data_IF_265817360482
#
_entry.id   IF_265817360482
#
_cell.length_a   1.000
_cell.length_b   1.000
_cell.length_c   1.000
_cell.angle_alpha   90.00
_cell.angle_beta   90.00
_cell.angle_gamma   90.00
#
_symmetry.space_group_name_H-M   'P 1'
#
loop_
_entity.id
_entity.type
_entity.pdbx_description
1 polymer ?
#
# COMPACT_ATOMS: atom_id res chain seq x y z
N UNK A 1 8.63 -44.59 16.56
CA UNK A 1 7.52 -43.44 17.25
C UNK A 1 6.44 -44.20 17.41
N UNK A 2 5.71 -44.72 18.48
CA UNK A 2 4.47 -45.65 18.92
C UNK A 2 3.76 -44.46 18.37
N UNK A 3 2.46 -44.77 16.99
CA UNK A 3 1.72 -43.97 17.25
C UNK A 3 0.67 -43.49 18.23
N UNK A 4 0.65 -42.47 18.74
CA UNK A 4 -0.35 -42.11 19.61
C UNK A 4 -1.84 -42.24 19.24
N UNK A 5 -2.38 -43.18 20.44
CA UNK A 5 -3.72 -43.73 19.87
C UNK A 5 -5.03 -43.02 19.55
N UNK A 6 -6.07 -43.07 18.75
CA UNK A 6 -6.76 -42.20 18.12
C UNK A 6 -7.85 -42.02 19.45
N UNK A 7 -7.81 -42.43 20.72
CA UNK A 7 -8.46 -42.44 22.05
C UNK A 7 -7.94 -41.46 23.06
N UNK A 8 -6.37 -41.41 22.89
CA UNK A 8 -5.77 -40.86 22.91
C UNK A 8 -5.67 -39.38 23.08
N UNK A 9 -5.48 -39.46 21.94
CA UNK A 9 -5.75 -38.01 20.50
C UNK A 9 -7.07 -37.47 20.69
N UNK A 10 -7.88 -38.27 21.08
CA UNK A 10 -9.42 -37.49 20.98
C UNK A 10 -9.57 -36.50 22.11
N UNK A 11 -9.22 -37.38 23.29
CA UNK A 11 -8.88 -37.18 24.25
C UNK A 11 -8.34 -35.72 24.54
N UNK A 12 -6.93 -35.59 24.12
CA UNK A 12 -6.35 -34.67 24.24
C UNK A 12 -6.77 -33.30 23.11
N UNK A 13 -7.31 -34.07 22.03
CA UNK A 13 -8.05 -32.20 21.19
C UNK A 13 -9.24 -31.79 21.95
N UNK A 14 -10.08 -32.99 22.41
CA UNK A 14 -11.35 -32.25 23.75
C UNK A 14 -10.61 -31.25 24.51
N UNK A 15 -9.65 -31.67 25.42
CA UNK A 15 -9.49 -30.65 26.76
C UNK A 15 -8.77 -29.49 25.63
N UNK A 16 -8.00 -29.49 24.58
CA UNK A 16 -7.52 -28.16 24.46
C UNK A 16 -8.65 -27.46 23.37
N UNK A 17 -9.27 -27.85 22.62
CA UNK A 17 -10.91 -27.56 22.06
C UNK A 17 -11.56 -26.93 23.78
N UNK A 18 -11.64 -27.26 24.57
CA UNK A 18 -11.83 -26.56 26.02
C UNK A 18 -11.26 -25.01 26.08
N UNK A 19 -9.96 -24.92 25.98
CA UNK A 19 -9.30 -24.15 26.07
C UNK A 19 -9.19 -23.55 25.01
N UNK A 20 -9.07 -23.40 23.75
CA UNK A 20 -9.25 -22.46 22.48
C UNK A 20 -10.16 -23.39 21.62
N UNK A 21 -11.65 -22.73 21.65
CA UNK A 21 -12.69 -22.75 21.18
C UNK A 21 -12.48 -22.83 19.66
N UNK A 22 -11.77 -21.73 19.19
CA UNK A 22 -11.89 -21.18 17.57
C UNK A 22 -10.71 -21.58 16.90
N UNK A 23 -10.07 -22.72 17.68
CA UNK A 23 -8.52 -23.69 16.97
C UNK A 23 -8.91 -24.16 15.49
N UNK A 24 -8.18 -23.89 14.85
CA UNK A 24 -7.75 -24.41 13.29
C UNK A 24 -6.76 -25.69 13.82
N UNK A 25 -7.06 -26.59 12.53
CA UNK A 25 -6.00 -27.63 12.39
C UNK A 25 -4.52 -26.96 12.24
N UNK A 26 -4.41 -26.28 12.00
CA UNK A 26 -2.39 -25.36 11.95
C UNK A 26 -2.22 -25.43 13.45
N UNK A 27 -3.29 -24.66 13.97
CA UNK A 27 -2.70 -23.85 15.38
C UNK A 27 -3.32 -25.56 16.59
N UNK A 28 -4.45 -26.12 16.26
CA UNK A 28 -3.82 -27.62 17.06
C UNK A 28 -3.09 -28.47 16.84
N UNK A 29 -2.90 -28.57 15.75
CA UNK A 29 -1.26 -29.55 15.51
C UNK A 29 0.16 -28.24 15.91
N UNK A 30 0.41 -27.16 16.15
CA UNK A 30 1.09 -26.40 17.12
C UNK A 30 0.94 -26.89 18.63
N UNK A 31 -0.41 -26.61 18.83
CA UNK A 31 -0.60 -27.11 20.77
C UNK A 31 -0.15 -28.61 20.73
N UNK A 32 -0.41 -29.53 20.36
CA UNK A 32 -0.06 -31.22 20.14
C UNK A 32 1.27 -30.73 20.43
N UNK A 33 1.69 -30.07 19.10
CA UNK A 33 3.25 -30.76 19.28
C UNK A 33 4.19 -29.70 20.92
N UNK A 34 3.21 -28.72 21.16
CA UNK A 34 3.39 -28.18 22.70
C UNK A 34 3.49 -29.20 23.96
N UNK A 35 2.51 -30.07 23.48
CA UNK A 35 2.37 -30.85 24.85
C UNK A 35 3.25 -32.30 24.71
N UNK A 36 3.61 -32.06 23.16
CA UNK A 36 5.18 -33.40 22.96
C UNK A 36 4.12 -34.52 22.46
N UNK A 37 3.27 -34.36 21.68
CA UNK A 37 2.29 -35.02 20.42
C UNK A 37 2.57 -34.42 19.11
N UNK A 38 3.41 -35.64 18.13
CA UNK A 38 3.42 -35.00 17.00
C UNK A 38 2.52 -35.84 16.40
N UNK A 39 1.41 -35.40 15.36
CA UNK A 39 0.63 -35.78 14.60
C UNK A 39 0.07 -35.22 13.44
N UNK A 40 -0.01 -35.88 12.19
CA UNK A 40 -0.06 -35.08 10.76
C UNK A 40 -1.27 -34.31 10.55
N UNK A 41 -1.16 -33.24 10.05
CA UNK A 41 -2.46 -32.38 9.60
C UNK A 41 -3.94 -33.17 9.07
N UNK A 42 -3.42 -34.04 8.94
CA UNK A 42 -4.48 -34.56 8.32
C UNK A 42 -5.48 -35.12 9.49
N UNK A 43 -4.79 -36.73 10.04
CA UNK A 43 -5.23 -36.77 11.28
C UNK A 43 -5.92 -35.72 12.53
N UNK A 44 -5.32 -34.51 12.27
CA UNK A 44 -5.94 -33.45 13.39
C UNK A 44 -7.20 -32.81 12.75
N UNK A 45 -7.14 -33.25 11.53
CA UNK A 45 -8.34 -32.44 11.39
C UNK A 45 -9.25 -33.25 10.96
N UNK A 46 -8.93 -35.22 10.55
CA UNK A 46 -10.15 -35.63 10.95
C UNK A 46 -10.78 -35.97 12.32
N UNK A 47 -9.80 -35.34 13.54
CA UNK A 47 -10.30 -35.48 14.80
C UNK A 47 -11.16 -34.46 15.72
N UNK A 48 -10.66 -33.07 14.55
CA UNK A 48 -11.59 -31.84 14.50
C UNK A 48 -13.21 -32.10 14.42
N UNK A 49 -12.93 -33.10 12.90
CA UNK A 49 -14.61 -33.03 12.82
C UNK A 49 -15.20 -34.30 13.27
N UNK A 50 -14.52 -35.34 13.58
CA UNK A 50 -15.08 -36.09 14.45
C UNK A 50 -15.57 -35.39 15.71
N UNK A 51 -14.89 -34.78 16.55
CA UNK A 51 -15.01 -34.40 17.82
C UNK A 51 -15.78 -32.95 18.02
N UNK A 52 -16.13 -32.01 16.46
CA UNK A 52 -17.27 -30.86 16.19
C UNK A 52 -17.38 -30.71 14.92
N UNK A 53 -18.39 -31.61 14.61
CA UNK A 53 -18.50 -31.62 13.04
C UNK A 53 -19.20 -30.32 12.44
N UNK A 54 -19.78 -29.74 13.52
CA UNK A 54 -20.61 -27.89 13.22
C UNK A 54 -19.45 -26.87 13.33
N UNK A 55 -18.95 -26.99 14.23
CA UNK A 55 -17.96 -25.99 13.65
C UNK A 55 -16.93 -26.53 12.82
N UNK A 56 -16.52 -27.56 11.94
CA UNK A 56 -16.02 -27.61 11.10
C UNK A 56 -16.56 -27.26 9.97
N UNK A 57 -17.99 -27.52 9.85
CA UNK A 57 -18.55 -27.00 8.94
C UNK A 57 -18.83 -25.92 9.11
N UNK A 58 -18.74 -24.97 9.89
CA UNK A 58 -19.01 -23.59 9.98
C UNK A 58 -17.66 -23.09 9.32
N UNK A 59 -16.48 -23.57 9.57
CA UNK A 59 -15.19 -22.90 8.93
C UNK A 59 -15.35 -23.56 7.79
N UNK A 60 -15.63 -24.35 6.92
CA UNK A 60 -15.60 -25.21 5.52
C UNK A 60 -16.58 -23.70 4.89
N UNK A 61 -17.91 -23.66 5.30
CA UNK A 61 -18.43 -22.50 5.07
C UNK A 61 -18.62 -20.87 5.06
N UNK A 62 -17.06 -20.88 5.69
CA UNK A 62 -16.64 -19.86 6.03
C UNK A 62 -15.54 -19.32 4.80
N UNK A 63 -15.57 -20.45 3.70
CA UNK A 63 -14.96 -20.13 2.68
C UNK A 63 -15.46 -18.87 1.71
N UNK A 64 -14.59 -17.81 1.91
CA UNK A 64 -15.25 -16.80 1.26
C UNK A 64 -14.92 -17.24 -0.29
N UNK A 65 -16.11 -17.17 -0.89
CA UNK A 65 -15.87 -17.46 -2.04
C UNK A 65 -15.25 -16.26 -3.14
N UNK A 66 -14.35 -17.10 -3.38
CA UNK A 66 -13.22 -16.13 -4.23
C UNK A 66 -13.58 -15.53 -5.49
N UNK A 67 -14.75 -14.66 -5.23
CA UNK A 67 -15.60 -13.78 -6.51
C UNK A 67 -14.10 -13.42 -7.64
N UNK A 68 -14.04 -13.84 -8.96
CA UNK A 68 -13.35 -13.57 -9.84
C UNK A 68 -13.73 -12.18 -10.02
N UNK A 69 -12.15 -11.66 -9.83
CA UNK A 69 -11.89 -10.26 -10.10
C UNK A 69 -11.82 -9.75 -11.37
N UNK A 70 -12.37 -8.87 -12.32
CA UNK A 70 -12.83 -8.85 -13.68
C UNK A 70 -12.31 -7.33 -14.05
N UNK A 71 -11.98 -6.83 -14.89
CA UNK A 71 -11.77 -5.46 -15.44
C UNK A 71 -11.23 -5.89 -17.08
N UNK A 72 -11.99 -5.01 -17.78
CA UNK A 72 -12.10 -4.96 -19.26
C UNK A 72 -10.72 -5.21 -20.47
N UNK A 73 -9.92 -4.03 -19.74
CA UNK A 73 -8.73 -4.53 -20.33
C UNK A 73 -7.68 -3.60 -19.35
N UNK A 74 -6.57 -3.27 -19.89
CA UNK A 74 -5.66 -2.57 -18.89
C UNK A 74 -5.80 -0.93 -19.06
N UNK A 75 -5.35 0.22 -17.95
CA UNK A 75 -5.92 1.12 -18.06
C UNK A 75 -7.58 1.50 -17.69
N UNK A 76 -7.95 0.17 -17.94
CA UNK A 76 -9.73 0.63 -17.44
C UNK A 76 -9.81 0.89 -16.06
N UNK A 77 -9.39 0.54 -15.15
CA UNK A 77 -9.83 0.91 -13.68
C UNK A 77 -8.31 0.26 -13.30
N UNK A 78 -7.99 1.90 -12.81
CA UNK A 78 -6.53 1.64 -11.38
C UNK A 78 -7.32 1.67 -10.22
N UNK A 79 -6.70 1.03 -9.34
CA UNK A 79 -7.04 1.22 -7.77
C UNK A 79 -5.77 1.84 -6.98
N UNK A 80 -6.29 3.09 -6.59
CA UNK A 80 -5.49 4.24 -5.19
C UNK A 80 -5.67 3.97 -3.93
N UNK A 81 -4.81 4.07 -3.59
CA UNK A 81 -5.13 4.02 -1.64
C UNK A 81 -3.59 4.53 -1.29
N UNK A 82 -3.60 5.00 -0.30
CA UNK A 82 -2.90 5.44 0.84
C UNK A 82 -2.63 4.41 2.01
N UNK A 83 -1.18 4.13 1.89
CA UNK A 83 -0.94 3.30 3.27
C UNK A 83 -0.01 3.90 4.95
N UNK A 84 -0.64 3.64 5.39
CA UNK A 84 -0.67 4.68 7.10
C UNK A 84 0.25 3.56 7.86
N UNK A 85 0.59 2.38 7.53
CA UNK A 85 1.54 1.72 8.36
C UNK A 85 2.54 2.39 9.08
N UNK A 86 3.40 3.36 8.13
CA UNK A 86 4.80 4.47 8.70
C UNK A 86 4.00 5.44 9.34
N UNK A 87 2.71 5.85 9.67
CA UNK A 87 2.26 7.35 10.10
C UNK A 87 2.76 7.98 10.98
N UNK A 88 2.97 6.79 12.17
CA UNK A 88 3.69 7.28 13.58
C UNK A 88 5.00 8.00 13.21
N UNK A 89 5.75 7.74 12.16
CA UNK A 89 7.45 8.36 12.22
C UNK A 89 6.83 9.10 10.57
N UNK A 90 5.74 9.46 10.51
CA UNK A 90 5.55 10.65 9.52
C UNK A 90 5.26 10.22 8.10
N UNK A 91 5.42 9.03 7.98
CA UNK A 91 5.61 8.27 6.60
C UNK A 91 4.38 7.90 6.26
N UNK A 92 3.87 8.35 4.68
CA UNK A 92 2.60 7.73 4.02
C UNK A 92 2.65 7.05 2.92
N UNK A 93 2.89 5.52 2.38
CA UNK A 93 2.82 5.32 1.25
C UNK A 93 1.65 5.25 0.20
N UNK A 94 1.98 6.11 -0.34
CA UNK A 94 0.95 6.44 -1.52
C UNK A 94 0.75 5.16 -2.79
N UNK A 95 0.02 4.67 -3.67
CA UNK A 95 0.21 3.95 -4.75
C UNK A 95 -0.57 3.37 -5.54
N UNK A 96 -1.05 2.71 -6.89
CA UNK A 96 -1.74 2.86 -7.54
C UNK A 96 -1.44 1.47 -8.13
N UNK A 97 -2.34 0.72 -8.42
CA UNK A 97 -1.90 -0.26 -9.58
C UNK A 97 -2.75 -0.42 -10.75
N UNK A 98 -2.90 -1.35 -11.67
CA UNK A 98 -3.51 -1.53 -12.65
C UNK A 98 -4.51 -2.80 -12.52
N UNK A 99 -6.39 -2.48 -12.67
CA UNK A 99 -6.47 -3.39 -12.08
C UNK A 99 -6.81 -5.54 -12.96
N UNK A 100 -6.36 -4.89 -14.28
CA UNK A 100 -6.35 -5.87 -15.29
C UNK A 100 -4.95 -6.78 -15.08
N UNK A 101 -4.20 -5.75 -15.50
CA UNK A 101 -2.32 -6.28 -15.56
C UNK A 101 -1.80 -6.69 -14.40
N UNK A 102 -2.17 -5.76 -13.05
CA UNK A 102 -1.47 -5.80 -12.16
C UNK A 102 -0.48 -5.16 -11.75
N UNK A 103 -0.15 -4.19 -12.88
CA UNK A 103 1.03 -3.38 -13.05
C UNK A 103 0.80 -2.26 -11.40
N UNK A 104 2.00 -2.20 -11.03
CA UNK A 104 1.71 -0.89 -10.26
C UNK A 104 2.06 0.69 -11.06
N UNK A 105 1.36 1.25 -11.26
CA UNK A 105 1.76 2.63 -11.94
C UNK A 105 2.96 3.45 -10.81
N UNK A 106 2.39 3.69 -9.53
CA UNK A 106 3.15 4.31 -8.81
C UNK A 106 2.89 3.68 -7.42
N UNK A 107 4.31 4.03 -7.01
CA UNK A 107 4.83 3.95 -5.53
C UNK A 107 5.29 4.39 -4.60
N UNK A 108 4.93 5.62 -4.34
CA UNK A 108 5.66 6.25 -3.74
C UNK A 108 5.40 6.91 -2.34
N UNK A 109 6.72 7.63 -0.89
CA UNK A 109 6.65 7.42 -0.21
C UNK A 109 6.83 8.67 -0.05
N UNK A 110 5.90 9.66 1.07
CA UNK A 110 5.77 11.00 1.39
C UNK A 110 5.63 11.23 3.06
N UNK A 111 5.66 12.61 3.10
CA UNK A 111 5.79 13.23 4.71
C UNK A 111 4.57 13.79 5.25
N UNK A 112 3.67 13.86 3.91
CA UNK A 112 1.85 14.45 4.20
C UNK A 112 0.81 13.29 3.25
N UNK A 113 -0.40 13.58 3.63
CA UNK A 113 -1.56 13.06 2.56
C UNK A 113 -2.27 13.84 1.87
N UNK A 114 -1.70 15.17 1.43
CA UNK A 114 -2.91 16.08 0.73
C UNK A 114 -3.06 15.67 -0.15
N UNK A 115 -3.93 16.56 -0.28
CA UNK A 115 -4.93 15.83 -1.96
C UNK A 115 -3.64 16.20 -3.03
N UNK A 116 -3.21 17.38 -3.04
CA UNK A 116 -2.07 18.02 -4.21
C UNK A 116 -1.18 17.24 -4.63
N UNK A 117 -0.60 16.43 -2.93
CA UNK A 117 0.46 15.54 -3.01
C UNK A 117 -0.02 14.32 -3.87
N UNK A 118 -1.10 13.61 -3.38
CA UNK A 118 -2.02 12.75 -4.20
C UNK A 118 -2.21 12.62 -5.90
N UNK A 119 -3.12 13.81 -6.19
CA UNK A 119 -2.79 14.26 -7.12
C UNK A 119 -1.85 14.28 -8.60
N UNK A 120 -0.27 14.96 -7.70
CA UNK A 120 0.78 15.06 -8.44
C UNK A 120 1.12 13.86 -8.83
N UNK A 121 1.22 12.81 -7.83
CA UNK A 121 2.11 11.49 -8.12
C UNK A 121 0.83 10.72 -8.89
N UNK A 122 -0.26 10.88 -9.15
CA UNK A 122 -1.42 10.06 -10.14
C UNK A 122 -1.07 10.80 -11.10
N UNK A 123 -0.71 12.42 -11.47
CA UNK A 123 -0.63 12.66 -12.89
C UNK A 123 0.82 12.11 -13.54
N UNK A 124 1.79 12.11 -12.56
CA UNK A 124 2.76 11.82 -13.11
C UNK A 124 2.96 10.44 -13.70
N UNK A 125 2.15 10.00 -13.34
CA UNK A 125 2.09 8.41 -13.55
C UNK A 125 1.15 8.07 -14.99
N UNK A 126 0.06 9.13 -15.01
CA UNK A 126 -0.57 9.19 -16.24
C UNK A 126 0.32 9.80 -17.39
N UNK A 127 1.43 10.24 -17.03
CA UNK A 127 2.31 10.67 -18.24
C UNK A 127 3.14 9.71 -18.75
N UNK A 128 3.34 8.08 -17.96
CA UNK A 128 3.84 7.17 -17.97
C UNK A 128 3.08 6.26 -18.93
N UNK A 129 1.76 5.99 -18.33
CA UNK A 129 0.58 4.87 -18.43
C UNK A 129 -0.42 5.12 -19.11
N UNK A 130 -0.58 6.52 -19.51
CA UNK A 130 -2.11 7.11 -20.08
C UNK A 130 -2.77 7.69 -18.46
N UNK A 131 -4.18 8.23 -18.65
CA UNK A 131 -5.17 8.38 -17.82
C UNK A 131 -5.90 6.69 -17.62
N UNK A 132 -6.42 6.24 -16.82
CA UNK A 132 -7.13 5.35 -16.88
C UNK A 132 -8.52 5.85 -17.19
N UNK A 133 -9.30 5.29 -17.43
CA UNK A 133 -10.64 4.81 -18.15
C UNK A 133 -11.55 5.32 -16.52
N UNK A 134 -10.97 4.59 -15.52
CA UNK A 134 -11.85 4.89 -14.37
C UNK A 134 -10.86 4.58 -12.68
N UNK A 135 -10.88 6.01 -11.81
CA UNK A 135 -9.87 5.23 -10.68
C UNK A 135 -10.91 4.75 -9.43
N UNK A 136 -10.81 4.18 -8.87
CA UNK A 136 -11.36 3.63 -7.37
C UNK A 136 -10.70 3.92 -6.34
N UNK A 137 -10.90 4.59 -5.26
CA UNK A 137 -10.27 4.96 -3.81
C UNK A 137 -11.33 4.85 -3.14
N UNK A 138 -10.98 4.82 -1.66
CA UNK A 138 -11.84 4.62 -0.35
C UNK A 138 -12.23 5.93 -0.15
N UNK A 139 -12.95 6.38 0.72
CA UNK A 139 -13.78 7.63 0.78
C UNK A 139 -12.25 8.79 1.39
N UNK A 140 -11.59 8.49 1.56
CA UNK A 140 -10.68 10.00 2.66
C UNK A 140 -10.28 10.61 1.49
N UNK A 141 -10.46 12.08 2.26
CA UNK A 141 -10.13 13.32 1.60
C UNK A 141 -9.28 13.19 0.87
N UNK A 142 -7.79 12.92 1.10
CA UNK A 142 -6.93 12.92 0.17
C UNK A 142 -7.24 12.69 -1.26
N UNK A 143 -8.09 11.55 -1.78
CA UNK A 143 -8.68 11.17 -3.24
C UNK A 143 -9.45 12.66 -3.37
N UNK A 144 -9.91 13.58 -3.14
CA UNK A 144 -10.67 14.59 -3.69
C UNK A 144 -10.42 15.29 -5.16
N UNK A 145 -8.95 15.53 -5.11
CA UNK A 145 -8.26 16.36 -6.05
C UNK A 145 -8.16 14.96 -7.34
N UNK A 146 -7.98 14.17 -6.83
CA UNK A 146 -8.25 13.02 -8.05
C UNK A 146 -9.38 13.08 -8.58
N UNK A 147 -10.51 12.89 -7.52
CA UNK A 147 -11.67 12.66 -8.13
C UNK A 147 -12.31 13.81 -8.89
N UNK A 148 -11.83 15.28 -8.48
CA UNK A 148 -12.93 16.09 -9.32
C UNK A 148 -11.66 16.09 -11.03
N UNK A 149 -10.50 16.24 -10.92
CA UNK A 149 -9.22 15.71 -11.63
C UNK A 149 -10.42 15.06 -12.93
N UNK A 150 -10.43 13.97 -12.22
CA UNK A 150 -10.77 12.57 -13.17
C UNK A 150 -12.22 12.83 -13.95
N UNK A 151 -13.18 13.63 -13.19
CA UNK A 151 -14.67 14.44 -13.91
C UNK A 151 -14.20 14.85 -14.59
N UNK A 152 -13.66 16.07 -14.66
CA UNK A 152 -13.21 16.94 -15.28
C UNK A 152 -12.81 16.67 -16.59
N UNK A 153 -12.00 15.71 -16.72
CA UNK A 153 -11.12 15.52 -17.97
C UNK A 153 -11.89 14.38 -18.70
N UNK A 154 -12.84 13.26 -18.25
CA UNK A 154 -13.24 12.46 -18.51
C UNK A 154 -14.60 12.95 -18.70
N UNK A 155 -14.85 13.78 -18.12
CA UNK A 155 -16.58 14.15 -18.38
C UNK A 155 -17.48 14.00 -16.75
N UNK A 156 -17.84 14.76 -16.44
CA UNK A 156 -19.05 14.90 -14.98
C UNK A 156 -19.53 13.59 -14.91
N UNK A 157 -20.10 13.38 -15.76
CA UNK A 157 -21.16 12.18 -15.44
C UNK A 157 -20.71 10.88 -16.25
N UNK A 158 -19.54 10.92 -16.04
CA UNK A 158 -19.09 9.63 -16.36
C UNK A 158 -19.04 8.49 -15.67
N UNK A 159 -18.76 9.07 -14.61
CA UNK A 159 -18.06 8.72 -13.31
C UNK A 159 -17.02 7.42 -13.38
N UNK A 160 -16.01 8.90 -13.61
CA UNK A 160 -14.83 8.40 -13.79
C UNK A 160 -13.98 8.15 -12.51
N UNK A 161 -14.65 8.83 -11.47
CA UNK A 161 -13.93 8.18 -9.75
C UNK A 161 -15.00 7.30 -9.39
N UNK A 162 -14.61 6.43 -8.91
CA UNK A 162 -15.67 5.53 -7.94
C UNK A 162 -14.64 5.37 -6.74
N UNK A 163 -15.42 6.37 -5.63
CA UNK A 163 -15.52 5.84 -4.67
C UNK A 163 -16.17 4.58 -3.98
N UNK A 164 -15.81 3.74 -2.61
CA UNK A 164 -16.39 2.66 -1.85
C UNK A 164 -15.47 2.28 -0.28
N UNK A 165 -16.44 0.98 -0.20
CA UNK A 165 -15.48 0.68 0.77
C UNK A 165 -13.90 0.13 0.15
N UNK A 166 -13.08 0.38 1.12
CA UNK A 166 -11.34 -0.57 1.39
C UNK A 166 -11.78 -1.71 0.40
N UNK A 167 -12.77 -3.10 0.94
CA UNK A 167 -13.19 -4.22 0.53
C UNK A 167 -13.33 -4.27 -0.81
N UNK A 168 -13.54 -3.52 -1.42
CA UNK A 168 -14.28 -2.76 -2.71
C UNK A 168 -12.83 -2.73 -3.90
N UNK A 169 -11.92 -2.19 -2.74
CA UNK A 169 -10.18 -1.94 -3.08
C UNK A 169 -9.16 -3.14 -3.53
N UNK A 170 -9.20 -4.41 -4.18
CA UNK A 170 -9.56 -5.60 -3.57
C UNK A 170 -7.99 -5.52 -3.96
N UNK A 171 -7.63 -5.31 -5.34
CA UNK A 171 -5.92 -5.03 -5.72
C UNK A 171 -4.85 -4.25 -5.20
N UNK A 172 -5.15 -3.31 -4.88
CA UNK A 172 -3.93 -2.46 -3.96
C UNK A 172 -4.12 -2.91 -2.57
N UNK A 173 -5.26 -3.53 -1.92
CA UNK A 173 -4.89 -4.11 -0.72
C UNK A 173 -4.29 -5.55 -0.85
N UNK A 174 -4.34 -6.13 -1.87
CA UNK A 174 -3.53 -6.79 -1.58
C UNK A 174 -2.23 -6.85 -1.97
N UNK A 175 -1.58 -5.33 -2.70
CA UNK A 175 -0.73 -5.60 -2.87
C UNK A 175 -0.10 -4.76 -1.63
N UNK A 176 -0.43 -4.28 -0.84
CA UNK A 176 -0.30 -3.97 0.52
C UNK A 176 0.34 -4.81 1.59
N UNK A 177 -0.19 -6.39 0.92
CA UNK A 177 0.70 -7.07 2.18
C UNK A 177 2.27 -7.26 1.92
N UNK A 178 2.18 -7.14 0.26
CA UNK A 178 3.31 -7.58 -0.01
C UNK A 178 4.15 -6.72 -0.06
N UNK A 179 3.90 -5.15 -0.13
CA UNK A 179 4.86 -3.91 -0.32
C UNK A 179 5.31 -4.15 1.55
N UNK A 180 4.22 -4.52 3.04
CA UNK A 180 4.85 -4.41 4.02
C UNK A 180 5.90 -5.19 4.22
N UNK A 181 5.49 -6.41 3.69
CA UNK A 181 6.58 -7.75 3.78
C UNK A 181 7.63 -7.45 3.61
N UNK A 182 7.82 -7.25 2.07
CA UNK A 182 9.08 -6.73 1.05
C UNK A 182 9.71 -5.90 1.52
N UNK A 183 8.96 -4.64 1.93
CA UNK A 183 9.47 -3.04 1.76
C UNK A 183 9.74 -2.75 3.46
N UNK A 184 8.13 -2.72 3.82
CA UNK A 184 8.09 -1.50 5.33
C UNK A 184 8.31 -2.45 6.76
N UNK A 185 8.41 -3.40 6.68
CA UNK A 185 8.39 -4.42 7.71
C UNK A 185 10.03 -3.97 8.59
N UNK A 186 10.98 -4.01 7.53
CA UNK A 186 12.27 -3.61 8.14
C UNK A 186 12.27 -2.57 8.63
N UNK A 187 12.15 -1.32 7.88
CA UNK A 187 11.99 -0.09 8.63
C UNK A 187 10.81 0.06 9.80
N UNK A 188 9.39 -0.41 9.82
CA UNK A 188 8.76 -0.70 10.80
C UNK A 188 9.78 -0.99 12.45
N UNK A 189 10.08 -2.12 12.12
CA UNK A 189 10.63 -3.05 13.09
C UNK A 189 12.31 -2.14 13.62
N UNK A 190 12.72 -1.12 12.67
CA UNK A 190 13.97 -0.46 13.23
C UNK A 190 13.24 0.77 13.85
N UNK A 191 12.48 1.08 13.50
CA UNK A 191 11.81 2.39 14.24
C UNK A 191 11.69 2.31 15.59
N UNK A 192 10.81 0.83 15.55
CA UNK A 192 10.61 0.05 17.66
C UNK A 192 11.74 0.12 17.83
N UNK A 193 12.38 -0.43 17.03
CA UNK A 193 13.94 -0.80 18.06
C UNK A 193 14.56 0.83 18.24
N UNK A 194 14.46 1.97 17.52
CA UNK A 194 14.72 2.81 17.80
C UNK A 194 14.18 3.69 18.86
N UNK A 195 13.16 3.76 19.25
CA UNK A 195 11.81 4.00 19.99
C UNK A 195 12.26 3.22 21.35
N UNK A 196 12.73 1.76 21.34
CA UNK A 196 12.83 1.01 22.20
C UNK A 196 14.02 1.24 23.02
N UNK A 197 15.00 1.95 22.17
CA UNK A 197 16.33 2.46 22.59
C UNK A 197 16.45 3.99 23.27
N UNK A 198 15.81 4.50 23.06
CA UNK A 198 15.35 5.83 23.51
C UNK A 198 16.34 6.91 22.65
N UNK A 199 16.47 6.24 21.50
CA UNK A 199 16.86 7.02 20.19
C UNK A 199 16.13 8.08 19.28
N UNK A 200 15.22 7.53 18.97
CA UNK A 200 13.99 7.93 18.73
C UNK A 200 12.78 8.43 19.47
N UNK A 201 12.34 9.64 18.82
CA UNK A 201 11.11 10.05 19.67
C UNK A 201 10.03 10.89 19.05
N UNK A 202 9.14 10.09 18.25
CA UNK A 202 8.33 10.34 17.49
C UNK A 202 7.48 11.97 17.54
N UNK A 203 7.16 11.70 19.10
CA UNK A 203 6.81 13.07 19.12
C UNK A 203 7.83 14.78 19.47
N UNK A 204 8.97 14.31 19.14
CA UNK A 204 10.02 15.28 18.70
C UNK A 204 10.15 15.82 17.65
N UNK A 205 10.15 17.19 17.09
CA UNK A 205 10.47 17.30 15.43
C UNK A 205 11.73 17.51 15.03
N UNK A 206 12.54 17.40 15.71
CA UNK A 206 13.85 17.39 15.20
C UNK A 206 14.17 15.75 14.76
N UNK A 207 13.65 14.47 15.95
CA UNK A 207 13.85 13.80 15.26
C UNK A 207 12.68 13.49 13.86
N UNK A 208 11.61 13.92 13.95
CA UNK A 208 10.84 13.78 12.72
C UNK A 208 11.65 14.04 11.22
N UNK A 209 12.11 15.63 11.74
CA UNK A 209 13.03 15.79 10.50
C UNK A 209 14.21 15.38 10.26
N UNK A 210 14.62 14.68 11.24
CA UNK A 210 16.21 13.66 10.67
C UNK A 210 15.38 12.22 10.50
N UNK A 211 14.12 11.78 10.35
CA UNK A 211 13.80 10.60 10.08
C UNK A 211 13.49 10.94 8.47
N UNK A 212 12.76 12.10 8.01
CA UNK A 212 12.61 12.81 6.30
C UNK A 212 14.24 12.60 5.83
N UNK A 213 15.29 13.03 6.18
CA UNK A 213 16.29 13.57 5.64
C UNK A 213 16.70 12.00 5.68
N UNK A 214 16.72 11.16 6.45
CA UNK A 214 17.81 9.74 6.64
C UNK A 214 16.61 8.57 5.85
N UNK A 215 15.26 8.62 6.31
CA UNK A 215 14.77 7.30 5.90
C UNK A 215 14.18 7.36 4.62
N UNK A 216 13.30 8.66 4.33
CA UNK A 216 12.85 8.72 3.06
C UNK A 216 13.17 8.59 2.15
N UNK A 217 14.46 8.79 1.54
CA UNK A 217 15.57 8.27 0.25
C UNK A 217 15.29 6.89 0.40
N UNK A 218 15.45 6.19 1.41
CA UNK A 218 15.81 4.78 1.51
C UNK A 218 14.62 4.06 1.03
N UNK A 219 13.96 4.54 2.15
CA UNK A 219 12.05 3.89 1.42
C UNK A 219 11.98 3.83 0.44
N UNK A 220 11.72 5.09 -0.52
CA UNK A 220 11.58 5.36 -1.58
C UNK A 220 12.41 4.81 -2.48
N UNK A 221 13.56 4.42 -2.43
CA UNK A 221 14.75 3.59 -3.26
C UNK A 221 14.20 1.77 -3.52
N UNK A 222 13.97 1.93 -2.04
CA UNK A 222 13.37 0.27 -1.96
C UNK A 222 11.73 0.24 -2.59
N UNK A 223 11.14 0.93 -2.47
CA UNK A 223 9.38 0.56 -3.45
C UNK A 223 9.77 1.04 -4.59
N UNK A 224 10.64 1.95 -4.95
CA UNK A 224 10.68 1.99 -6.44
C UNK A 224 11.60 0.50 -6.76
N UNK A 225 12.21 0.04 -6.73
CA UNK A 225 12.98 -1.08 -6.66
C UNK A 225 12.06 -2.21 -6.50
N UNK A 226 11.61 -2.35 -5.53
CA UNK A 226 10.43 -3.34 -5.47
C UNK A 226 9.17 -3.26 -6.65
N UNK A 227 8.65 -1.75 -7.20
CA UNK A 227 7.51 -1.80 -8.20
C UNK A 227 8.75 -2.61 -9.02
N UNK A 228 9.70 -1.99 -9.71
CA UNK A 228 10.49 -2.83 -10.43
C UNK A 228 10.26 -4.61 -10.64
N UNK A 229 10.68 -4.29 -9.76
CA UNK A 229 10.85 -5.88 -9.78
C UNK A 229 9.30 -6.97 -9.67
N UNK A 230 7.75 -6.32 -9.16
CA UNK A 230 6.69 -6.62 -8.90
C UNK A 230 6.31 -6.55 -10.32
N UNK A 231 7.19 -5.24 -11.33
CA UNK A 231 6.12 -5.45 -12.76
C UNK A 231 6.75 -6.13 -13.95
N UNK A 232 7.93 -6.94 -13.29
CA UNK A 232 8.88 -7.77 -14.30
C UNK A 232 8.48 -9.36 -13.29
N UNK A 233 7.72 -9.77 -12.72
CA UNK A 233 8.00 -10.94 -11.85
C UNK A 233 7.01 -11.71 -12.91
N UNK A 234 6.59 -13.07 -13.09
CA UNK A 234 5.80 -13.67 -13.52
C UNK A 234 4.87 -14.19 -13.17
N UNK A 235 3.61 -13.87 -13.21
CA UNK A 235 2.32 -14.40 -12.70
C UNK A 235 1.82 -15.84 -12.31
N UNK A 236 2.18 -16.64 -11.94
CA UNK A 236 1.33 -17.74 -11.84
C UNK A 236 -0.41 -18.13 -12.46
N UNK A 237 -0.65 -17.26 -12.14
CA UNK A 237 -2.25 -17.34 -12.36
C UNK A 237 -2.63 -16.57 -13.88
N UNK A 238 -1.86 -15.87 -13.87
CA UNK A 238 -1.71 -15.43 -15.96
C UNK A 238 -0.65 -15.79 -16.80
N UNK A 239 -0.66 -17.00 -16.70
CA UNK A 239 -0.14 -17.94 -17.60
C UNK A 239 1.65 -17.71 -17.61
N UNK A 240 2.05 -16.92 -16.18
CA UNK A 240 3.66 -16.99 -16.03
C UNK A 240 3.92 -15.53 -17.16
N UNK A 241 3.30 -14.79 -17.61
CA UNK A 241 3.24 -13.14 -18.07
C UNK A 241 3.85 -12.86 -17.05
N UNK A 242 4.26 -11.34 -17.06
CA UNK A 242 5.01 -10.45 -16.28
C UNK A 242 3.38 -9.19 -16.24
N UNK A 243 3.25 -8.44 -14.86
CA UNK A 243 1.92 -7.28 -15.39
C UNK A 243 2.61 -6.49 -16.64
N UNK A 244 3.65 -6.19 -16.63
CA UNK A 244 4.12 -5.18 -17.94
C UNK A 244 3.96 -5.93 -18.93
N UNK A 245 4.36 -7.33 -19.31
CA UNK A 245 3.86 -8.17 -20.50
C UNK A 245 1.87 -7.99 -20.67
N UNK A 246 1.16 -8.34 -19.57
CA UNK A 246 -0.11 -8.20 -19.38
C UNK A 246 -0.53 -7.01 -20.46
N UNK A 247 -0.01 -5.68 -19.44
CA UNK A 247 -0.36 -4.45 -19.91
C UNK A 247 -0.29 -4.08 -21.22
N UNK A 248 1.32 -4.04 -21.63
CA UNK A 248 2.01 -3.79 -23.06
C UNK A 248 1.20 -4.55 -23.98
N UNK A 249 1.04 -6.24 -24.22
CA UNK A 249 0.05 -6.83 -24.89
C UNK A 249 -1.32 -6.35 -25.04
N UNK A 250 -2.29 -6.09 -23.85
CA UNK A 250 -3.64 -5.70 -23.86
C UNK A 250 -3.44 -4.44 -24.38
N UNK A 251 -2.53 -2.89 -24.30
CA UNK A 251 -2.81 -2.42 -24.96
C UNK A 251 -2.80 -2.68 -26.50
N UNK A 252 -1.69 -3.12 -27.40
CA UNK A 252 -1.21 -3.57 -28.68
C UNK A 252 -2.44 -4.25 -29.32
N UNK A 253 -2.83 -5.27 -28.40
CA UNK A 253 -4.14 -5.97 -29.26
C UNK A 253 -5.48 -5.41 -29.21
N UNK A 254 -5.22 -3.88 -28.46
CA UNK A 254 -6.77 -3.18 -28.62
C UNK A 254 -6.61 -1.78 -29.13
N UNK A 255 -5.49 -1.22 -29.90
CA UNK A 255 -5.08 0.48 -30.35
C UNK A 255 -6.22 0.32 -31.59
N UNK A 256 -6.70 -0.61 -32.33
CA UNK A 256 -8.03 0.02 -33.24
C UNK A 256 -9.43 0.22 -32.26
N UNK A 257 -9.40 -0.17 -31.62
CA UNK A 257 -10.72 0.10 -30.71
C UNK A 257 -11.18 1.56 -30.24
N UNK A 258 -11.86 1.31 -30.36
CA UNK A 258 -12.63 3.09 -29.43
C UNK A 258 -12.94 2.75 -27.96
N UNK A 259 -11.99 3.44 -27.10
CA UNK A 259 -12.15 2.74 -25.65
C UNK A 259 -11.42 3.96 -25.02
N UNK A 260 -11.83 4.45 -24.62
CA UNK A 260 -11.33 5.28 -23.21
C UNK A 260 -10.27 5.01 -22.97
N UNK A 261 -10.25 4.26 -22.49
CA UNK A 261 -8.82 3.89 -21.74
C UNK A 261 -7.62 3.28 -22.75
N UNK A 262 -7.38 3.08 -24.28
CA UNK A 262 -6.72 3.06 -25.48
C UNK A 262 -6.42 4.31 -25.70
N UNK A 263 -7.64 5.05 -25.68
CA UNK A 263 -7.04 6.50 -26.75
C UNK A 263 -6.80 7.44 -25.81
N UNK A 264 -6.54 7.19 -24.62
CA UNK A 264 -5.74 8.10 -23.21
C UNK A 264 -4.56 7.73 -23.49
N UNK A 265 -3.90 6.56 -23.86
CA UNK A 265 -2.61 6.32 -23.77
C UNK A 265 -1.88 6.25 -25.63
N UNK A 266 -2.89 6.23 -26.68
CA UNK A 266 -1.99 6.75 -27.73
C UNK A 266 -2.67 8.03 -28.64
N UNK A 267 -3.71 8.04 -27.76
CA UNK A 267 -4.83 9.94 -28.41
C UNK A 267 -3.85 11.40 -28.46
N UNK A 268 -4.48 11.92 -27.72
CA UNK A 268 -4.21 13.20 -27.85
C UNK A 268 -3.48 13.74 -25.88
N UNK A 269 -2.47 14.35 -25.58
CA UNK A 269 -1.82 14.46 -24.40
C UNK A 269 -3.04 15.99 -24.00
N UNK A 270 -4.36 15.03 -22.89
CA UNK A 270 -4.95 15.87 -22.28
C UNK A 270 -4.29 16.24 -20.87
N UNK A 271 -3.10 16.01 -20.56
CA UNK A 271 -2.75 16.32 -18.95
C UNK A 271 -1.59 17.61 -19.17
N UNK A 272 -1.76 18.12 -20.28
CA UNK A 272 -1.02 19.52 -20.46
C UNK A 272 -1.48 20.83 -19.59
N UNK A 273 -0.81 21.53 -18.84
CA UNK A 273 -1.35 22.40 -17.99
C UNK A 273 -2.10 23.19 -18.35
N UNK A 274 -1.96 23.82 -19.56
CA UNK A 274 -2.83 24.55 -20.07
C UNK A 274 -4.33 24.39 -20.26
N UNK A 275 -4.76 22.37 -20.87
CA UNK A 275 -5.77 21.94 -20.94
C UNK A 275 -6.62 22.10 -19.58
N UNK A 276 -5.69 22.05 -18.55
CA UNK A 276 -6.54 21.40 -17.35
C UNK A 276 -6.72 22.78 -16.12
N UNK A 277 -5.73 23.77 -16.72
CA UNK A 277 -6.31 25.26 -16.34
C UNK A 277 -7.68 25.83 -16.69
N UNK A 278 -7.71 25.57 -18.46
CA UNK A 278 -8.82 25.86 -19.14
C UNK A 278 -10.04 25.01 -18.85
N UNK A 279 -10.19 24.08 -18.60
CA UNK A 279 -11.12 22.90 -17.89
C UNK A 279 -11.60 23.88 -16.32
N UNK A 280 -10.95 24.49 -15.43
CA UNK A 280 -11.02 25.08 -14.38
C UNK A 280 -11.90 25.90 -14.63
N UNK A 281 -11.12 26.93 -15.47
CA UNK A 281 -11.75 28.15 -16.22
C UNK A 281 -13.37 27.98 -16.65
N UNK A 282 -13.00 27.18 -17.18
CA UNK A 282 -14.51 26.90 -18.01
C UNK A 282 -15.68 26.47 -17.01
N UNK A 283 -15.36 25.85 -15.67
CA UNK A 283 -16.38 25.41 -14.67
C UNK A 283 -16.33 26.03 -14.00
N UNK A 284 -15.38 27.45 -13.50
CA UNK A 284 -15.97 28.21 -12.54
C UNK A 284 -15.31 28.00 -11.52
N UNK A 285 -14.08 26.87 -11.20
CA UNK A 285 -13.32 26.67 -10.31
C UNK A 285 -11.91 27.32 -9.85
N UNK A 286 -11.89 28.42 -9.39
CA UNK A 286 -10.77 28.98 -8.85
C UNK A 286 -9.87 28.35 -8.11
N UNK A 287 -10.19 27.56 -7.27
CA UNK A 287 -8.62 26.89 -6.67
C UNK A 287 -9.30 25.26 -6.53
N UNK A 288 -8.60 24.55 -6.24
CA UNK A 288 -8.68 23.06 -6.19
C UNK A 288 -9.30 22.85 -4.90
N UNK A 289 -9.79 21.56 -4.47
CA UNK A 289 -10.66 21.54 -3.15
C UNK A 289 -9.83 20.90 -2.48
N UNK A 290 -9.69 21.57 -0.93
CA UNK A 290 -8.39 21.31 -0.06
C UNK A 290 -9.51 20.12 1.05
N UNK A 291 -9.15 19.03 1.93
CA UNK A 291 -9.96 18.26 2.40
C UNK A 291 -10.26 19.51 3.76
N UNK A 292 -9.28 19.93 4.37
CA UNK A 292 -9.61 20.96 5.35
C UNK A 292 -11.25 21.84 5.14
N UNK A 293 -11.81 22.33 4.00
CA UNK A 293 -12.84 22.61 3.68
C UNK A 293 -14.16 22.17 3.49
N UNK A 294 -14.45 20.70 3.45
CA UNK A 294 -15.28 20.16 3.33
C UNK A 294 -15.26 18.90 4.83
N UNK A 295 -16.47 18.33 5.45
CA UNK A 295 -16.68 17.55 6.46
C UNK A 295 -16.39 16.06 6.17
N UNK A 296 -15.47 16.11 5.28
CA UNK A 296 -14.55 14.64 4.89
C UNK A 296 -13.88 14.36 5.44
N UNK A 297 -14.11 13.13 5.85
CA UNK A 297 -12.43 11.87 6.65
C UNK A 297 -11.50 12.45 6.27
N UNK A 298 -10.39 12.78 6.74
CA UNK A 298 -9.11 13.14 6.32
C UNK A 298 -8.16 12.69 7.32
N UNK A 299 -7.01 11.88 6.87
CA UNK A 299 -5.89 11.58 8.34
C UNK A 299 -5.14 12.72 7.56
N UNK A 300 -4.63 13.55 9.11
CA UNK A 300 -3.76 14.08 8.70
C UNK A 300 -2.46 13.57 9.66
N UNK A 301 -1.14 13.81 8.50
CA UNK A 301 0.20 13.56 8.84
C UNK A 301 0.48 14.93 9.79
N UNK A 302 1.31 14.79 10.90
CA UNK A 302 1.55 16.55 11.48
C UNK A 302 3.27 16.93 11.48
N UNK A 303 3.14 17.74 10.98
CA UNK A 303 4.21 18.38 10.32
C UNK A 303 5.36 18.65 11.28
N UNK A 304 6.57 18.74 11.02
CA UNK A 304 7.55 19.20 12.21
C UNK A 304 7.61 20.36 12.04
N UNK A 305 7.68 21.52 12.93
CA UNK A 305 7.70 22.41 13.44
C UNK A 305 8.87 23.82 12.59
N UNK A 306 10.03 22.66 12.22
CA UNK A 306 11.35 22.69 12.39
C UNK A 306 11.68 23.11 10.99
N UNK A 307 12.12 24.29 10.27
CA UNK A 307 11.76 24.48 8.76
C UNK A 307 13.89 24.39 8.96
N UNK A 308 14.62 23.60 8.28
CA UNK A 308 15.81 24.10 8.13
C UNK A 308 15.91 25.22 6.52
N UNK A 309 16.92 25.80 6.59
CA UNK A 309 17.29 26.48 5.16
C UNK A 309 17.84 25.86 4.49
N UNK A 310 17.83 25.78 3.07
CA UNK A 310 18.78 25.25 1.51
C UNK A 310 20.02 25.23 2.10
N UNK A 311 20.46 26.43 2.89
CA UNK A 311 21.68 26.19 3.54
C UNK A 311 22.11 25.43 4.28
N UNK A 312 21.12 25.01 5.53
CA UNK A 312 21.36 24.24 6.47
C UNK A 312 21.03 22.98 6.23
N UNK A 313 19.98 22.39 5.32
CA UNK A 313 20.11 21.52 4.71
C UNK A 313 21.26 20.68 4.00
N UNK A 314 21.75 21.14 2.80
CA UNK A 314 23.26 21.16 2.10
C UNK A 314 24.16 20.67 3.42
N UNK A 315 24.44 21.35 4.58
CA UNK A 315 25.33 21.01 5.47
C UNK A 315 24.78 20.32 6.12
N UNK A 316 23.68 19.60 6.45
CA UNK A 316 23.34 18.09 7.10
C UNK A 316 23.71 16.97 6.27
N UNK A 317 22.91 17.36 4.89
CA UNK A 317 23.16 16.22 4.12
C UNK A 317 24.62 16.02 3.71
N UNK A 318 25.62 16.88 3.53
CA UNK A 318 27.30 16.40 3.60
C UNK A 318 27.85 15.56 4.72
N UNK A 319 27.34 16.10 6.25
CA UNK A 319 27.59 15.85 7.15
C UNK A 319 27.00 13.74 7.16
N UNK A 320 26.50 13.45 6.53
CA UNK A 320 25.86 12.25 6.79
C UNK A 320 26.37 11.47 5.51
N UNK A 321 26.48 11.86 4.13
CA UNK A 321 26.22 11.51 3.20
C UNK A 321 26.95 10.28 3.31
N UNK A 322 28.54 9.98 3.70
CA UNK A 322 29.68 8.88 3.71
C UNK A 322 29.14 7.74 4.57
N UNK A 323 27.90 8.12 5.44
CA UNK A 323 27.49 6.73 6.51
C UNK A 323 26.46 6.31 5.67
N UNK A 324 27.06 4.76 5.79
CA UNK A 324 26.13 3.34 5.73
C UNK A 324 25.20 2.74 6.24
N UNK A 325 25.65 2.84 7.61
CA UNK A 325 24.63 2.59 8.56
C UNK A 325 23.56 3.27 8.71
N UNK A 326 22.13 2.91 8.90
CA UNK A 326 21.41 4.03 9.20
C UNK A 326 20.84 4.49 10.32
N UNK A 327 21.11 3.51 11.11
CA UNK A 327 20.83 3.83 12.64
C UNK A 327 22.69 5.26 12.83
N UNK A 328 23.49 5.23 12.46
CA UNK A 328 24.19 5.81 12.79
C UNK A 328 24.49 6.92 12.61
N UNK A 329 23.83 6.76 10.65
CA UNK A 329 23.56 7.98 9.73
C UNK A 329 22.19 8.68 10.50
N UNK A 330 21.47 8.56 11.13
CA UNK A 330 20.20 9.34 11.78
C UNK A 330 20.88 9.69 12.85
N UNK A 331 21.43 8.99 14.04
CA UNK A 331 22.23 9.87 14.95
C UNK A 331 22.99 11.05 14.93
N UNK A 332 23.78 11.14 14.04
CA UNK A 332 24.94 11.97 13.21
C UNK A 332 24.00 13.01 12.65
N UNK A 333 22.50 12.52 12.02
CA UNK A 333 21.70 14.00 11.81
C UNK A 333 21.01 14.57 12.34
N UNK A 334 20.80 13.59 13.46
CA UNK A 334 19.74 14.65 14.73
C UNK A 334 20.97 15.37 15.46
N UNK A 335 22.34 14.76 15.16
CA UNK A 335 23.30 15.77 16.12
C UNK A 335 23.77 16.69 15.26
N UNK A 336 23.57 16.69 13.71
CA UNK A 336 24.05 18.16 12.84
C UNK A 336 23.10 19.25 12.74
N UNK A 337 21.66 18.67 12.96
CA UNK A 337 20.52 19.48 12.78
C UNK A 337 20.58 20.34 14.63
N UNK A 338 20.93 19.48 15.64
CA UNK A 338 20.92 20.45 16.77
C UNK A 338 22.31 21.52 16.75
N UNK A 339 23.10 21.17 16.19
CA UNK A 339 24.37 21.81 16.31
C UNK A 339 23.91 23.20 15.26
N UNK A 340 23.06 23.16 13.93
CA UNK A 340 22.80 23.76 12.76
C UNK A 340 21.67 24.68 13.56
N UNK A 341 21.04 24.48 14.60
CA UNK A 341 19.60 25.35 15.12
C UNK A 341 20.33 25.82 15.96
N UNK A 342 21.52 26.33 16.74
CA UNK A 342 22.15 26.28 17.43
C UNK A 342 22.85 27.81 17.16
N UNK A 343 23.43 27.58 16.14
CA UNK A 343 23.91 28.70 15.04
C UNK A 343 22.77 29.41 14.79
#
# INVERSE_FOLDING_TARGET
MSGVDDEELENVVRRLQCQYPNTGSEMMRALLVAEGLRVSRHRVREMLVRINPAAAARRWSSTVARRVYHVPCPNSLWHIDGNMRLIRWGFVIHGAIDGHSRLITYLNCNTDNCASTVLSQFIQATCLYGLPSRVRSDHGGENIQVALFMNLVQGLQRRSHITGESVHNQRIERLWRDVFLHVLQSFYSMFYSLEDSELLDPSNDLHKVSLSIVFLPQIQARLQHFKEAWNHHALRTENNKTPTQIWTEGMLSRIGTDSTAINNVFGDDLYRPEHFNELLVQHGIESLPTAENEEIPAVTVEQPRINLTSQQMETVSHAIDHITDLKIKFQVCCAEIANVLAN
#
